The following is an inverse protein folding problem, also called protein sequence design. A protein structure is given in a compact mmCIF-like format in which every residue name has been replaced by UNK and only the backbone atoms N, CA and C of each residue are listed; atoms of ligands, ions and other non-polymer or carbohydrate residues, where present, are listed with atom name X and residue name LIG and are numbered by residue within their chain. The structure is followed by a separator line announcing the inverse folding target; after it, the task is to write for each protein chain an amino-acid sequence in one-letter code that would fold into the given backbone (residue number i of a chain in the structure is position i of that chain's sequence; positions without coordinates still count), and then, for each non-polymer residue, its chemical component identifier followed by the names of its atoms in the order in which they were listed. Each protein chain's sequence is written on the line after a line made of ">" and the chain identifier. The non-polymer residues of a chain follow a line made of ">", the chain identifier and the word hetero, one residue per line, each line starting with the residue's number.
data_IF_454241979132
#
_entry.id   IF_454241979132
#
_cell.length_a   1.000
_cell.length_b   1.000
_cell.length_c   1.000
_cell.angle_alpha   90.00
_cell.angle_beta   90.00
_cell.angle_gamma   90.00
#
_symmetry.space_group_name_H-M   'P 1'
#
loop_
_entity.id
_entity.type
_entity.pdbx_description
1 polymer ?
#
# COMPACT_ATOMS: atom_id res chain seq x y z
N UNK A 1 -22.19 24.07 -14.13
CA UNK A 1 -23.21 23.04 -14.52
C UNK A 1 -22.48 21.73 -14.24
N UNK A 2 -22.80 20.97 -13.31
CA UNK A 2 -22.68 21.11 -11.31
C UNK A 2 -21.59 20.95 -11.03
N UNK A 3 -21.34 21.59 -10.02
CA UNK A 3 -19.59 21.09 -8.87
C UNK A 3 -20.58 20.76 -7.94
N UNK A 4 -21.11 19.17 -7.83
CA UNK A 4 -21.46 18.71 -6.38
C UNK A 4 -19.75 18.27 -6.45
N UNK A 5 -18.96 18.86 -5.63
CA UNK A 5 -17.96 17.80 -4.81
C UNK A 5 -18.58 16.62 -4.07
N UNK A 6 -18.28 15.54 -5.07
CA UNK A 6 -18.27 13.92 -4.39
C UNK A 6 -17.09 14.28 -3.32
N UNK A 7 -17.55 13.57 -1.94
CA UNK A 7 -16.55 13.52 -1.57
C UNK A 7 -15.75 12.52 -1.90
N UNK A 8 -14.47 12.83 -1.87
CA UNK A 8 -13.35 11.59 -2.42
C UNK A 8 -13.46 10.76 -1.18
N UNK A 9 -12.45 9.05 -1.64
CA UNK A 9 -12.28 8.32 -0.60
C UNK A 9 -11.94 8.62 0.79
N UNK A 10 -12.44 8.34 1.43
CA UNK A 10 -11.75 8.40 3.25
C UNK A 10 -12.27 6.84 3.65
N UNK A 11 -11.06 6.82 4.43
CA UNK A 11 -11.22 5.26 5.20
C UNK A 11 -12.02 5.17 5.79
N UNK A 12 -12.60 5.96 6.24
CA UNK A 12 -14.12 5.34 6.92
C UNK A 12 -15.31 4.77 5.62
N UNK A 13 -15.05 4.74 4.86
CA UNK A 13 -16.24 4.26 4.06
C UNK A 13 -16.62 3.06 4.31
N UNK A 14 -18.20 2.85 4.64
CA UNK A 14 -18.60 1.59 5.18
C UNK A 14 -18.66 0.57 3.71
N UNK A 15 -18.47 -0.69 3.82
CA UNK A 15 -18.81 -1.32 2.64
C UNK A 15 -20.34 -1.73 2.63
N UNK A 16 -21.13 -1.98 1.52
CA UNK A 16 -22.13 -1.85 1.00
C UNK A 16 -22.66 -3.17 0.83
N UNK A 17 -23.97 -3.79 1.41
CA UNK A 17 -23.96 -5.70 0.83
C UNK A 17 -25.02 -5.21 -0.61
N UNK A 18 -24.49 -6.17 -1.25
CA UNK A 18 -24.58 -6.21 -2.66
C UNK A 18 -26.24 -6.39 -2.86
N UNK A 19 -26.84 -7.08 -2.39
CA UNK A 19 -28.47 -7.18 -2.29
C UNK A 19 -29.08 -5.84 -1.75
N UNK A 20 -28.77 -6.30 -0.60
CA UNK A 20 -29.39 -5.32 0.82
C UNK A 20 -29.22 -4.08 0.56
N UNK A 21 -27.97 -3.70 0.48
CA UNK A 21 -27.42 -1.68 0.37
C UNK A 21 -27.14 -1.41 1.90
N UNK A 22 -27.37 -2.38 2.97
CA UNK A 22 -27.29 -2.33 3.97
C UNK A 22 -25.38 -1.99 4.28
N UNK A 23 -24.98 -1.12 5.06
CA UNK A 23 -23.69 -0.84 5.33
C UNK A 23 -22.85 -2.04 6.41
N UNK A 24 -22.07 -2.79 5.96
CA UNK A 24 -20.98 -3.77 6.27
C UNK A 24 -20.38 -2.97 7.64
N UNK A 25 -20.02 -3.66 8.13
CA UNK A 25 -19.17 -3.56 9.85
C UNK A 25 -17.72 -3.00 9.07
N UNK A 26 -17.36 -3.84 7.84
CA UNK A 26 -15.87 -4.08 6.83
C UNK A 26 -15.93 -2.31 6.45
N UNK A 27 -14.77 -1.71 7.09
CA UNK A 27 -14.80 -0.64 5.82
C UNK A 27 -13.68 -0.76 4.76
N UNK A 28 -13.99 0.06 3.44
CA UNK A 28 -13.66 -0.20 2.57
C UNK A 28 -11.80 0.22 2.31
N UNK A 29 -11.58 -0.41 1.48
CA UNK A 29 -9.84 -0.50 1.13
C UNK A 29 -10.03 0.53 0.32
N UNK A 30 -9.14 1.69 -0.09
CA UNK A 30 -9.21 2.92 -1.63
C UNK A 30 -8.73 1.80 -2.47
N UNK A 31 -8.51 0.73 -2.34
CA UNK A 31 -8.30 -0.11 -3.69
C UNK A 31 -9.42 -0.34 -4.64
N UNK A 32 -10.19 -1.17 -3.23
CA UNK A 32 -11.40 -1.22 -3.94
C UNK A 32 -12.62 -0.66 -4.86
N UNK A 33 -12.60 0.79 -3.86
CA UNK A 33 -13.40 2.20 -3.96
C UNK A 33 -12.92 2.90 -5.25
N UNK A 34 -11.09 2.43 -5.84
CA UNK A 34 -10.91 3.21 -6.88
C UNK A 34 -11.30 1.91 -7.91
N UNK A 35 -11.21 0.79 -7.56
CA UNK A 35 -11.46 -0.26 -9.10
C UNK A 35 -12.36 -0.09 -9.32
N UNK A 36 -13.82 -0.20 -8.15
CA UNK A 36 -14.80 0.04 -8.45
C UNK A 36 -15.10 1.11 -9.37
N UNK A 37 -14.33 2.03 -9.50
CA UNK A 37 -14.97 3.52 -9.64
C UNK A 37 -14.55 3.29 -11.18
N UNK A 38 -13.28 2.31 -11.61
CA UNK A 38 -12.56 2.94 -12.99
C UNK A 38 -13.10 1.45 -13.70
N UNK A 39 -13.94 0.31 -13.32
CA UNK A 39 -14.49 -0.69 -13.79
C UNK A 39 -15.64 0.04 -14.68
N UNK A 40 -15.53 -0.60 -15.79
CA UNK A 40 -16.13 -0.71 -17.37
C UNK A 40 -17.65 -1.58 -16.87
N UNK A 41 -18.78 -0.84 -17.01
CA UNK A 41 -20.05 -1.51 -16.60
C UNK A 41 -20.60 -1.40 -18.15
N UNK A 42 -21.63 -2.81 -18.65
CA UNK A 42 -22.62 -2.44 -20.09
C UNK A 42 -23.50 -1.51 -19.77
N UNK A 43 -23.87 -0.69 -20.47
CA UNK A 43 -24.65 0.44 -20.20
C UNK A 43 -24.22 1.42 -19.63
N UNK A 44 -23.48 1.85 -18.81
CA UNK A 44 -22.76 2.69 -18.15
C UNK A 44 -21.45 3.60 -18.82
N UNK A 45 -21.27 5.08 -19.49
CA UNK A 45 -19.91 5.51 -19.70
C UNK A 45 -19.46 6.07 -18.86
N UNK A 46 -17.88 5.45 -18.38
CA UNK A 46 -17.46 5.59 -17.57
C UNK A 46 -16.26 7.44 -17.67
N UNK A 47 -16.93 7.87 -17.87
CA UNK A 47 -16.21 9.50 -17.96
C UNK A 47 -15.40 9.51 -17.78
N UNK A 48 -14.43 9.05 -16.87
CA UNK A 48 -12.92 9.15 -16.27
C UNK A 48 -11.96 7.95 -17.65
N UNK A 49 -12.69 7.70 -18.26
CA UNK A 49 -12.16 6.68 -19.08
C UNK A 49 -11.74 7.53 -20.73
N UNK A 50 -12.78 8.44 -20.63
CA UNK A 50 -12.57 9.15 -21.71
C UNK A 50 -11.74 9.65 -21.84
N UNK A 51 -11.07 10.43 -20.79
CA UNK A 51 -10.22 11.86 -20.48
C UNK A 51 -9.16 11.16 -20.62
N UNK A 52 -8.13 11.16 -21.42
CA UNK A 52 -6.31 10.89 -21.38
C UNK A 52 -5.61 10.98 -20.79
N UNK A 53 -5.37 12.31 -20.43
CA UNK A 53 -3.94 12.60 -19.90
C UNK A 53 -4.72 12.91 -18.41
N UNK A 54 -6.36 13.28 -17.84
CA UNK A 54 -6.78 13.12 -16.94
C UNK A 54 -6.71 12.08 -16.05
N UNK A 55 -6.83 11.22 -17.38
CA UNK A 55 -6.91 9.71 -16.30
C UNK A 55 -5.73 9.13 -16.07
N UNK A 56 -4.64 9.82 -16.53
CA UNK A 56 -3.12 9.23 -16.41
C UNK A 56 -2.65 10.02 -14.53
N UNK A 57 -3.25 11.18 -14.56
CA UNK A 57 -2.97 11.72 -13.79
C UNK A 57 -3.39 11.37 -12.13
N UNK A 58 -5.27 11.34 -12.36
CA UNK A 58 -6.07 10.96 -11.81
C UNK A 58 -5.46 8.86 -10.94
N UNK A 59 -5.13 8.12 -11.86
CA UNK A 59 -4.74 6.91 -11.91
C UNK A 59 -3.26 7.17 -10.92
N UNK A 60 -2.69 8.16 -11.13
CA UNK A 60 -1.13 8.44 -10.44
C UNK A 60 -1.35 9.06 -8.61
N UNK A 61 -2.69 9.64 -8.72
CA UNK A 61 -2.73 10.59 -7.30
C UNK A 61 -3.97 9.22 -6.58
N UNK A 62 -4.53 8.66 -7.31
CA UNK A 62 -5.08 7.24 -6.70
C UNK A 62 -4.31 6.57 -6.61
N UNK A 63 -2.98 6.04 -7.13
CA UNK A 63 -2.07 4.73 -6.62
C UNK A 63 -1.54 5.72 -5.16
N UNK A 64 -1.07 6.47 -5.26
CA UNK A 64 -0.45 7.67 -3.94
C UNK A 64 -1.01 7.47 -3.01
N UNK A 65 -2.46 7.54 -2.84
CA UNK A 65 -3.23 7.41 -2.05
C UNK A 65 -3.41 5.99 -1.63
N UNK A 66 -3.58 5.02 -2.30
CA UNK A 66 -3.73 3.20 -2.21
C UNK A 66 -2.07 2.94 -0.92
N UNK A 67 -0.77 3.35 -1.29
CA UNK A 67 0.21 2.95 -0.99
C UNK A 67 0.47 3.73 -0.17
N UNK A 68 -0.06 4.80 -0.12
CA UNK A 68 -0.14 5.60 1.61
C UNK A 68 -0.90 5.00 2.50
N UNK A 69 -2.16 4.64 2.37
CA UNK A 69 -3.10 3.89 3.26
C UNK A 69 -1.99 2.24 3.50
N UNK A 70 -1.29 1.67 2.25
CA UNK A 70 -0.81 0.58 2.85
C UNK A 70 0.89 0.76 3.69
N UNK A 71 1.17 2.44 3.61
CA UNK A 71 2.35 1.80 4.55
C UNK A 71 1.69 2.36 6.16
N UNK A 72 0.55 3.18 6.11
CA UNK A 72 0.11 3.63 7.36
C UNK A 72 -0.45 2.10 7.64
N UNK A 73 -1.34 1.42 7.40
CA UNK A 73 -1.07 -0.23 7.98
C UNK A 73 0.16 -0.59 8.39
N UNK A 74 0.91 -0.40 7.44
CA UNK A 74 2.48 -1.34 8.03
C UNK A 74 2.67 -0.57 9.22
N UNK A 75 3.16 0.41 9.26
CA UNK A 75 3.07 1.63 10.29
C UNK A 75 2.63 1.02 12.15
N UNK A 76 1.42 0.83 11.56
CA UNK A 76 0.08 0.24 12.89
C UNK A 76 0.41 -1.17 13.18
N UNK A 77 0.54 -1.98 12.80
CA UNK A 77 0.35 -3.39 12.50
C UNK A 77 1.83 -4.01 12.50
N UNK A 78 2.81 -2.85 12.64
CA UNK A 78 4.24 -4.13 12.58
C UNK A 78 4.65 -4.88 13.77
N UNK A 79 3.91 -4.24 14.87
CA UNK A 79 4.48 -5.49 16.22
C UNK A 79 3.63 -6.78 16.10
N UNK A 80 2.62 -6.69 15.31
CA UNK A 80 1.37 -7.72 14.87
C UNK A 80 2.46 -8.89 13.59
N UNK A 81 3.02 -8.15 12.81
CA UNK A 81 4.07 -8.54 11.64
C UNK A 81 5.29 -9.22 11.94
N UNK A 82 6.09 -8.87 12.73
CA UNK A 82 7.02 -9.78 13.22
C UNK A 82 7.26 -8.85 14.61
N UNK A 83 7.14 -9.68 16.00
CA UNK A 83 8.13 -9.17 17.13
C UNK A 83 9.21 -9.73 17.53
N UNK A 84 9.74 -10.85 16.28
CA UNK A 84 10.97 -11.29 16.79
C UNK A 84 12.24 -10.47 16.27
N UNK A 85 11.60 -10.05 14.74
CA UNK A 85 12.76 -9.45 13.99
C UNK A 85 13.41 -8.31 14.50
N UNK A 86 12.46 -7.40 15.02
CA UNK A 86 11.89 -6.03 15.47
C UNK A 86 13.20 -6.38 16.88
N UNK A 87 13.24 -7.17 17.65
CA UNK A 87 13.48 -7.04 19.31
C UNK A 87 15.20 -7.47 18.71
N UNK A 88 15.68 -7.92 17.82
CA UNK A 88 17.18 -8.88 17.51
C UNK A 88 17.54 -7.28 16.68
N UNK A 89 16.81 -6.51 15.85
CA UNK A 89 17.36 -5.19 15.40
C UNK A 89 17.11 -3.76 15.95
N UNK A 90 16.30 -4.24 17.22
CA UNK A 90 16.12 -3.24 18.42
C UNK A 90 17.61 -3.31 18.92
N UNK A 91 18.04 -4.45 19.45
CA UNK A 91 18.98 -4.83 20.46
C UNK A 91 19.98 -4.55 19.74
N UNK A 92 20.11 -4.90 18.40
CA UNK A 92 21.85 -4.40 17.93
C UNK A 92 21.94 -2.85 17.80
N UNK A 93 20.81 -2.05 17.55
CA UNK A 93 20.65 -0.16 17.49
C UNK A 93 21.32 0.08 18.93
N UNK A 94 20.44 -0.61 20.06
CA UNK A 94 20.78 -0.43 21.39
C UNK A 94 22.15 -0.36 21.71
N UNK A 95 23.05 -1.71 21.15
CA UNK A 95 23.87 -2.02 21.33
C UNK A 95 24.79 -1.13 20.96
N UNK A 96 24.88 -0.28 19.79
CA UNK A 96 25.81 0.44 18.99
C UNK A 96 25.33 2.17 19.04
N UNK A 97 23.82 2.56 19.28
CA UNK A 97 23.98 3.93 20.05
C UNK A 97 22.60 4.02 20.66
N UNK A 98 23.47 4.51 22.20
CA UNK A 98 22.69 4.92 23.65
C UNK A 98 21.62 5.78 23.48
N UNK A 99 20.60 6.05 22.73
CA UNK A 99 19.21 6.76 23.11
C UNK A 99 18.56 6.80 21.65
N UNK A 100 17.33 5.89 22.10
CA UNK A 100 16.39 5.33 21.40
C UNK A 100 15.35 6.25 21.03
N UNK A 101 15.32 7.25 22.04
CA UNK A 101 13.98 7.78 22.58
C UNK A 101 14.19 9.07 21.54
N UNK A 102 14.72 9.76 20.58
CA UNK A 102 15.16 11.24 19.43
C UNK A 102 14.69 10.49 17.81
N UNK A 103 15.40 8.96 18.32
CA UNK A 103 14.94 8.33 16.38
C UNK A 103 13.63 7.95 16.96
N UNK A 104 12.87 8.64 16.03
CA UNK A 104 11.30 8.47 15.66
C UNK A 104 11.55 6.72 15.26
N UNK A 105 10.12 6.58 15.89
CA UNK A 105 8.98 4.99 15.47
C UNK A 105 9.33 4.34 14.44
N UNK A 106 10.68 3.50 14.50
CA UNK A 106 11.73 3.09 13.16
C UNK A 106 10.71 1.93 12.65
N UNK A 107 10.12 2.03 11.40
CA UNK A 107 9.38 1.70 10.58
C UNK A 107 10.26 0.89 9.67
N UNK A 108 10.31 -0.60 9.51
CA UNK A 108 10.77 -1.53 8.67
C UNK A 108 9.89 -1.93 7.79
N UNK A 109 10.29 -1.56 6.53
CA UNK A 109 9.54 -1.91 5.28
C UNK A 109 9.53 -3.31 4.94
N UNK A 110 8.51 -4.08 4.92
CA UNK A 110 8.72 -5.55 4.27
C UNK A 110 9.36 -5.55 2.53
N UNK A 111 9.86 -7.11 2.16
CA UNK A 111 10.02 -6.74 0.93
C UNK A 111 9.70 -6.82 -0.22
N UNK A 112 8.16 -6.72 -0.17
CA UNK A 112 6.91 -6.87 -0.86
C UNK A 112 6.62 -5.21 -1.28
N UNK A 113 7.70 -4.14 -0.53
CA UNK A 113 7.23 -2.85 -1.16
C UNK A 113 8.43 -2.29 -2.20
N UNK A 114 7.89 -2.57 -3.57
CA UNK A 114 8.98 -2.40 -4.43
C UNK A 114 9.90 -0.85 -4.08
N UNK A 115 11.19 -0.96 -4.55
CA UNK A 115 12.17 0.04 -4.16
C UNK A 115 12.58 0.24 -2.78
N UNK A 116 12.15 -0.32 -1.87
CA UNK A 116 12.59 -0.60 -0.56
C UNK A 116 14.17 -1.20 -0.41
N UNK A 117 14.61 -0.62 0.61
CA UNK A 117 15.87 -1.51 0.76
C UNK A 117 16.23 -3.20 1.41
N UNK A 118 14.90 -3.57 1.56
CA UNK A 118 14.16 -5.00 2.08
C UNK A 118 14.36 -5.55 0.60
N UNK A 119 13.50 -5.49 -0.32
CA UNK A 119 13.27 -5.36 -1.85
C UNK A 119 14.27 -5.75 -2.51
N UNK A 120 15.59 -4.59 -2.81
CA UNK A 120 16.72 -4.62 -3.25
C UNK A 120 17.25 -5.60 -2.41
N UNK A 121 17.56 -6.26 -1.51
CA UNK A 121 18.43 -7.28 -1.03
C UNK A 121 17.62 -8.37 -1.17
N UNK A 122 16.37 -9.31 -1.30
CA UNK A 122 15.80 -9.81 -1.62
C UNK A 122 16.03 -10.32 -2.79
N UNK A 123 15.85 -9.09 -3.89
CA UNK A 123 16.29 -9.42 -5.46
C UNK A 123 17.83 -9.75 -5.67
N UNK A 124 18.88 -9.28 -4.76
CA UNK A 124 19.91 -9.41 -4.95
C UNK A 124 20.43 -10.89 -4.36
N UNK A 125 19.46 -11.15 -3.52
CA UNK A 125 19.76 -13.10 -2.95
C UNK A 125 19.43 -14.01 -4.15
N UNK A 126 18.27 -13.55 -4.83
CA UNK A 126 17.75 -13.99 -5.71
C UNK A 126 18.46 -14.33 -6.97
N UNK A 127 18.74 -13.30 -7.43
CA UNK A 127 19.70 -13.15 -8.56
C UNK A 127 21.52 -13.88 -8.11
N UNK A 128 21.59 -13.55 -7.06
CA UNK A 128 22.55 -14.38 -6.51
C UNK A 128 22.60 -16.10 -6.60
N UNK A 129 21.39 -16.72 -5.79
CA UNK A 129 20.61 -17.68 -5.97
C UNK A 129 21.16 -18.73 -7.66
N UNK A 130 20.08 -17.52 -8.31
CA UNK A 130 19.71 -17.96 -9.70
C UNK A 130 21.09 -18.49 -10.38
N UNK A 131 22.38 -17.32 -10.16
CA UNK A 131 23.93 -17.44 -10.57
C UNK A 131 24.66 -18.64 -10.40
N UNK A 132 23.92 -18.75 -8.77
CA UNK A 132 24.47 -20.22 -7.94
C UNK A 132 24.49 -21.59 -8.67
N UNK A 133 23.37 -21.55 -9.34
CA UNK A 133 22.44 -22.96 -9.92
C UNK A 133 22.45 -22.82 -11.37
N UNK A 134 22.57 -21.83 -11.92
CA UNK A 134 22.83 -22.29 -13.50
C UNK A 134 24.29 -21.76 -14.14
N UNK A 135 24.90 -21.43 -13.34
CA UNK A 135 26.65 -20.47 -13.39
C UNK A 135 26.09 -19.26 -13.61
N UNK A 136 27.21 -18.62 -14.36
CA UNK A 136 27.80 -17.41 -14.40
C UNK A 136 27.01 -17.14 -16.14
N UNK A 137 26.49 -16.37 -16.46
CA UNK A 137 26.47 -16.43 -18.36
C UNK A 137 27.71 -16.54 -18.53
#
# INVERSE_FOLDING_TARGET
>A
MSFRGEDGYQINIPKRHETTKIPLSKTGSASEFYSYRIMERHGEVCYLLLFRNLLNQFLVDMFAKIETERLDWIRHYQKKLRSEEYIHLKDAITATDGQLSELGKMVVLPSSFTGGSRYMHERTQDAMTYVRHFGRP
#
